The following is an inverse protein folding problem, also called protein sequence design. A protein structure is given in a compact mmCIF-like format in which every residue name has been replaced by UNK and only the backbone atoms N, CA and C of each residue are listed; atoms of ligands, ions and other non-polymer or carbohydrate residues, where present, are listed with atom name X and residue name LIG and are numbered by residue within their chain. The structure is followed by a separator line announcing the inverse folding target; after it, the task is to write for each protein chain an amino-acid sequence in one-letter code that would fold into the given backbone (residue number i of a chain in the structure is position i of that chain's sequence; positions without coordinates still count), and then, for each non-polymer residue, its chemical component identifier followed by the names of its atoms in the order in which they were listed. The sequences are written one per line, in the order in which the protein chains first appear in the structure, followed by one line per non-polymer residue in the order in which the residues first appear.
data_IF_485811811979
#
_entry.id   IF_485811811979
#
_cell.length_a   1.000
_cell.length_b   1.000
_cell.length_c   1.000
_cell.angle_alpha   90.00
_cell.angle_beta   90.00
_cell.angle_gamma   90.00
#
_symmetry.space_group_name_H-M   'P 1'
#
loop_
_entity.id
_entity.type
_entity.pdbx_description
1 polymer ?
#
# COMPACT_ATOMS: atom_id res chain seq x y z
N UNK A 1 -3.97 20.31 -3.10
CA UNK A 1 -3.76 19.15 -4.38
C UNK A 1 -5.38 19.46 -4.47
N UNK A 2 -5.55 19.52 -6.00
CA UNK A 2 -6.63 19.38 -7.03
C UNK A 2 -7.83 18.32 -6.62
N UNK A 3 -8.71 18.39 -6.74
CA UNK A 3 -9.79 17.36 -7.24
C UNK A 3 -9.39 16.13 -7.46
N UNK A 4 -8.63 16.13 -8.80
CA UNK A 4 -8.48 15.15 -9.42
C UNK A 4 -7.51 14.77 -9.28
N UNK A 5 -6.70 14.96 -8.44
CA UNK A 5 -5.10 14.57 -7.46
C UNK A 5 -6.13 13.66 -6.81
N UNK A 6 -6.78 13.88 -6.01
CA UNK A 6 -7.34 13.44 -4.96
C UNK A 6 -8.04 12.44 -5.22
N UNK A 7 -9.04 12.08 -6.09
CA UNK A 7 -9.72 10.34 -6.81
C UNK A 7 -8.32 9.94 -7.40
N UNK A 8 -7.61 10.40 -8.05
CA UNK A 8 -6.57 9.68 -8.54
C UNK A 8 -6.35 8.48 -7.12
N UNK A 9 -5.39 8.94 -6.32
CA UNK A 9 -4.21 8.62 -5.46
C UNK A 9 -5.77 7.36 -4.33
N UNK A 10 -6.99 7.58 -4.39
CA UNK A 10 -8.00 7.23 -3.51
C UNK A 10 -8.26 5.57 -4.76
N UNK A 11 -8.00 5.75 -6.11
CA UNK A 11 -8.42 4.91 -7.02
C UNK A 11 -7.14 3.64 -6.99
N UNK A 12 -6.10 4.54 -6.56
CA UNK A 12 -4.80 3.48 -6.83
C UNK A 12 -4.38 2.60 -5.47
N UNK A 13 -4.89 3.80 -4.19
CA UNK A 13 -4.74 3.23 -3.16
C UNK A 13 -5.92 1.86 -2.70
N UNK A 14 -7.20 1.96 -3.35
CA UNK A 14 -8.21 0.72 -3.37
C UNK A 14 -7.42 -0.27 -4.24
N UNK A 15 -6.94 -0.08 -5.42
CA UNK A 15 -6.51 -0.95 -6.26
C UNK A 15 -5.41 -1.93 -5.54
N UNK A 16 -4.51 -1.37 -4.97
CA UNK A 16 -3.43 -1.86 -4.27
C UNK A 16 -4.01 -2.57 -3.14
N UNK A 17 -4.99 -2.41 -2.39
CA UNK A 17 -6.19 -2.51 -1.19
C UNK A 17 -6.73 -4.57 -2.08
N UNK A 18 -7.48 -4.15 -3.00
CA UNK A 18 -8.25 -5.25 -3.35
C UNK A 18 -7.29 -6.23 -4.32
N UNK A 19 -5.98 -5.44 -4.69
CA UNK A 19 -5.65 -7.07 -6.09
C UNK A 19 -4.99 -8.29 -4.99
N UNK A 20 -4.15 -7.24 -3.93
CA UNK A 20 -3.65 -8.89 -3.00
C UNK A 20 -5.00 -9.81 -2.50
N UNK A 21 -5.97 -9.14 -1.59
CA UNK A 21 -7.16 -9.45 -1.18
C UNK A 21 -7.62 -10.88 -2.07
N UNK A 22 -8.09 -10.20 -3.23
CA UNK A 22 -7.97 -11.19 -4.65
C UNK A 22 -7.58 -12.42 -4.60
N UNK A 23 -6.05 -11.55 -4.72
CA UNK A 23 -5.48 -13.17 -4.82
C UNK A 23 -5.07 -14.08 -3.68
N UNK A 24 -4.90 -13.29 -2.91
CA UNK A 24 -4.76 -14.20 -0.89
C UNK A 24 -6.40 -15.05 -0.91
N UNK A 25 -7.38 -14.78 -1.35
CA UNK A 25 -8.90 -14.99 -1.49
C UNK A 25 -8.15 -16.65 -2.34
N UNK A 26 -8.13 -16.21 -4.05
CA UNK A 26 -7.88 -17.13 -4.65
C UNK A 26 -6.66 -18.60 -4.12
N UNK A 27 -5.91 -18.04 -3.65
CA UNK A 27 -5.09 -19.24 -2.68
C UNK A 27 -5.26 -19.90 -1.81
N UNK A 28 -6.83 -19.61 -1.16
CA UNK A 28 -7.40 -20.85 -0.77
C UNK A 28 -7.87 -22.20 -1.14
N UNK A 29 -7.84 -21.75 -2.33
CA UNK A 29 -8.43 -22.87 -3.93
C UNK A 29 -7.56 -23.49 -4.28
N UNK A 30 -6.34 -22.98 -4.42
CA UNK A 30 -5.06 -23.78 -4.79
C UNK A 30 -3.96 -23.40 -3.98
N UNK A 31 -3.12 -24.21 -3.36
CA UNK A 31 -1.59 -23.97 -2.90
C UNK A 31 -0.64 -23.34 -4.24
N UNK A 32 -0.56 -23.86 -5.42
CA UNK A 32 -0.04 -23.18 -6.32
C UNK A 32 -0.35 -21.57 -6.59
N UNK A 33 -1.15 -20.77 -6.26
CA UNK A 33 -1.31 -19.57 -6.02
C UNK A 33 -0.97 -19.40 -5.33
N UNK A 34 0.16 -19.24 -4.10
CA UNK A 34 0.86 -18.60 -3.54
C UNK A 34 1.70 -18.43 -3.73
N UNK A 35 2.77 -18.31 -5.25
CA UNK A 35 3.25 -17.84 -5.92
C UNK A 35 2.74 -16.70 -6.72
N UNK A 36 1.79 -16.34 -7.12
CA UNK A 36 0.93 -15.55 -7.37
C UNK A 36 0.54 -14.33 -6.45
N UNK A 37 0.25 -15.03 -4.82
CA UNK A 37 0.11 -13.82 -3.88
C UNK A 37 1.47 -12.94 -3.97
N UNK A 38 2.45 -13.98 -3.70
CA UNK A 38 3.89 -13.27 -3.66
C UNK A 38 3.98 -12.24 -4.73
N UNK A 39 3.61 -12.16 -6.01
CA UNK A 39 3.76 -11.36 -7.02
C UNK A 39 2.75 -10.27 -6.69
N UNK A 40 1.57 -10.64 -6.43
CA UNK A 40 0.49 -9.57 -5.70
C UNK A 40 1.36 -8.73 -5.08
N UNK A 41 1.86 -9.47 -4.20
CA UNK A 41 2.38 -8.60 -2.88
C UNK A 41 3.35 -7.40 -2.97
N UNK A 42 4.14 -7.76 -3.64
CA UNK A 42 5.43 -7.26 -4.75
C UNK A 42 4.76 -6.23 -5.48
N UNK A 43 4.14 -6.50 -6.55
CA UNK A 43 2.94 -4.94 -7.20
C UNK A 43 2.73 -4.24 -6.37
N UNK A 44 2.03 -4.66 -5.18
CA UNK A 44 1.33 -3.73 -4.38
C UNK A 44 1.99 -2.78 -3.65
N UNK A 45 3.20 -3.22 -3.14
CA UNK A 45 3.97 -2.63 -2.59
C UNK A 45 4.91 -1.48 -2.74
N UNK A 46 5.52 -1.54 -4.60
CA UNK A 46 5.73 -0.93 -5.77
C UNK A 46 4.61 0.13 -6.11
N UNK A 47 2.91 -0.58 -6.30
CA UNK A 47 1.69 0.65 -6.39
C UNK A 47 1.68 1.67 -4.92
N UNK A 48 2.14 1.01 -4.06
CA UNK A 48 2.25 1.81 -2.50
C UNK A 48 3.12 3.01 -2.27
N UNK A 49 4.32 2.48 -3.21
CA UNK A 49 5.56 3.40 -3.05
C UNK A 49 4.99 4.53 -4.16
N UNK A 50 4.36 4.38 -5.53
CA UNK A 50 4.23 5.42 -6.27
C UNK A 50 3.38 6.72 -5.51
N UNK A 51 2.33 5.83 -5.07
CA UNK A 51 1.50 7.08 -4.55
C UNK A 51 2.02 7.26 -3.09
N UNK A 52 2.75 6.64 -2.14
CA UNK A 52 3.20 7.54 -1.32
C UNK A 52 4.24 8.63 -2.14
N UNK A 53 5.28 8.69 -3.23
CA UNK A 53 5.92 9.66 -3.72
C UNK A 53 5.08 10.86 -4.01
N UNK A 54 3.88 10.27 -4.88
CA UNK A 54 3.23 11.19 -5.42
C UNK A 54 2.51 12.17 -4.15
N UNK A 55 1.51 11.51 -3.56
CA UNK A 55 1.14 12.36 -1.96
C UNK A 55 2.35 13.29 -1.53
N UNK A 56 3.31 12.41 -1.02
CA UNK A 56 4.65 13.57 -0.84
C UNK A 56 5.05 14.88 -1.45
N UNK A 57 5.20 14.73 -2.91
CA UNK A 57 5.11 15.61 -3.85
C UNK A 57 4.33 16.55 -3.95
N UNK A 58 2.69 16.13 -3.31
CA UNK A 58 1.76 17.40 -3.82
C UNK A 58 1.55 17.65 -1.96
N UNK A 59 1.83 17.03 -0.96
CA UNK A 59 2.12 17.50 0.58
C UNK A 59 3.35 16.95 1.34
N UNK A 60 4.41 17.66 1.11
CA UNK A 60 5.73 17.39 1.94
C UNK A 60 5.54 17.41 3.28
N UNK A 61 4.91 18.35 3.85
CA UNK A 61 5.30 19.10 5.23
C UNK A 61 4.41 18.16 6.13
N UNK A 62 4.09 16.93 5.80
CA UNK A 62 2.66 16.17 6.80
C UNK A 62 4.00 14.97 7.43
N UNK A 63 4.47 14.86 8.95
CA UNK A 63 5.37 14.34 10.15
C UNK A 63 4.15 12.49 9.13
N UNK A 64 2.96 12.64 9.04
CA UNK A 64 2.09 11.32 9.20
C UNK A 64 2.57 10.23 7.60
N UNK A 65 3.59 11.15 6.49
CA UNK A 65 3.80 10.51 5.52
C UNK A 65 5.14 10.52 5.50
N UNK A 66 6.04 10.72 6.64
CA UNK A 66 7.23 10.52 6.31
C UNK A 66 7.26 8.63 7.58
N UNK A 67 6.05 8.53 8.04
CA UNK A 67 6.43 7.56 8.95
C UNK A 67 5.24 5.92 8.18
N UNK A 68 4.74 6.86 6.97
CA UNK A 68 4.23 6.21 6.18
C UNK A 68 5.36 5.35 4.96
N UNK A 69 6.38 6.51 4.51
CA UNK A 69 7.66 5.96 4.41
C UNK A 69 8.21 4.85 5.04
N UNK A 70 8.81 5.36 5.77
CA UNK A 70 9.45 4.51 7.27
C UNK A 70 8.98 2.93 7.19
N UNK A 71 7.87 2.80 7.22
CA UNK A 71 6.72 1.80 7.12
C UNK A 71 7.12 0.58 5.56
N UNK A 72 7.10 1.67 4.85
CA UNK A 72 6.55 1.02 3.72
C UNK A 72 9.00 0.84 2.95
N UNK A 73 9.34 0.94 3.52
CA UNK A 73 11.15 0.83 3.68
C UNK A 73 11.18 -0.61 4.61
N UNK A 74 10.80 -0.23 5.89
CA UNK A 74 10.50 -1.58 6.16
C UNK A 74 10.07 -2.29 5.77
N UNK A 75 8.83 -2.64 5.15
CA UNK A 75 8.45 -3.55 4.21
C UNK A 75 9.13 -4.36 3.52
N UNK A 76 9.60 -3.37 2.41
CA UNK A 76 10.84 -3.38 1.10
C UNK A 76 11.91 -4.43 1.32
N UNK A 77 12.49 -3.75 3.21
CA UNK A 77 13.73 -4.37 3.67
C UNK A 77 13.36 -5.94 4.25
N UNK A 78 12.23 -6.30 4.50
CA UNK A 78 11.51 -7.30 5.52
C UNK A 78 11.14 -8.26 4.47
N UNK A 79 10.86 -7.67 2.96
CA UNK A 79 10.63 -9.02 1.91
C UNK A 79 11.72 -9.01 1.14
N UNK A 80 13.18 -8.22 0.98
CA UNK A 80 14.50 -8.84 0.87
C UNK A 80 15.08 -9.57 1.59
N UNK A 81 14.79 -9.39 3.01
CA UNK A 81 15.72 -10.55 3.52
C UNK A 81 15.20 -11.68 3.73
N UNK A 82 13.60 -12.37 4.17
CA UNK A 82 12.91 -12.95 4.40
C UNK A 82 11.24 -12.90 3.81
N UNK A 83 11.33 -13.00 2.86
CA UNK A 83 9.61 -13.44 2.21
C UNK A 83 9.10 -14.39 3.52
N UNK A 84 8.03 -14.05 4.46
CA UNK A 84 7.39 -15.28 5.36
C UNK A 84 6.12 -15.01 4.89
N UNK A 85 5.01 -15.68 5.17
CA UNK A 85 3.64 -15.61 4.53
C UNK A 85 3.13 -14.24 5.88
N UNK A 86 3.58 -13.52 6.76
CA UNK A 86 3.17 -12.53 7.40
C UNK A 86 3.75 -11.60 6.51
N UNK A 87 4.67 -11.40 5.69
CA UNK A 87 4.62 -10.00 4.93
C UNK A 87 3.53 -9.69 3.83
N UNK A 88 2.68 -10.93 3.63
CA UNK A 88 1.60 -10.34 2.81
C UNK A 88 0.22 -9.58 3.43
N UNK A 89 0.52 -9.04 4.83
CA UNK A 89 -0.56 -8.05 5.70
C UNK A 89 0.10 -6.85 5.95
N UNK A 90 1.35 -6.88 6.06
CA UNK A 90 1.92 -5.36 5.90
C UNK A 90 1.72 -4.11 4.97
N UNK A 91 1.75 -4.98 4.01
CA UNK A 91 1.00 -3.39 2.44
C UNK A 91 -0.40 -3.58 2.65
N UNK A 92 -1.00 -4.51 3.09
CA UNK A 92 -2.35 -4.17 3.24
C UNK A 92 -2.75 -2.71 4.52
N UNK A 93 -1.74 -3.23 5.49
CA UNK A 93 -1.96 -2.48 6.34
C UNK A 93 -1.41 -1.00 6.32
N UNK A 94 -0.63 -0.88 5.32
CA UNK A 94 0.23 0.25 5.18
C UNK A 94 -1.17 1.02 4.48
N UNK A 95 -1.63 0.39 3.62
CA UNK A 95 -3.01 0.75 2.75
C UNK A 95 -3.73 1.42 3.56
N UNK A 96 -4.11 0.70 4.54
CA UNK A 96 -5.07 1.46 5.50
C UNK A 96 -4.94 2.69 6.22
N UNK A 97 -3.26 2.26 6.61
CA UNK A 97 -3.05 3.52 7.28
C UNK A 97 -2.92 5.11 6.00
N UNK A 98 -2.29 4.56 4.77
CA UNK A 98 -3.04 5.77 3.55
C UNK A 98 -4.04 6.55 3.78
N UNK A 99 -5.03 5.34 3.60
CA UNK A 99 -6.71 5.75 3.21
C UNK A 99 -7.19 6.80 4.54
N UNK A 100 -6.33 6.33 6.21
CA UNK A 100 -6.78 7.09 7.10
C UNK A 100 -5.88 8.55 6.84
N UNK A 101 -4.49 8.42 6.64
CA UNK A 101 -4.40 10.01 6.23
C UNK A 101 -4.71 10.81 4.81
N UNK A 102 -5.22 10.10 4.28
CA UNK A 102 -5.51 10.61 2.74
C UNK A 102 -7.38 11.24 3.43
N UNK A 103 -8.29 10.49 4.48
CA UNK A 103 -9.33 10.88 4.43
C UNK A 103 -9.42 11.71 5.63
N UNK A 104 -9.22 11.67 6.93
CA UNK A 104 -9.13 12.37 8.11
C UNK A 104 -8.52 13.63 8.25
N UNK A 105 -7.48 13.69 7.54
CA UNK A 105 -6.51 15.04 7.69
C UNK A 105 -6.91 16.19 6.87
N UNK A 106 -7.74 15.13 5.57
CA UNK A 106 -8.44 16.68 4.83
C UNK A 106 -9.51 17.17 5.14
N UNK A 107 -10.42 16.25 6.34
CA UNK A 107 -11.79 17.02 6.74
C UNK A 107 -11.65 17.62 7.98
N UNK A 108 -10.35 17.90 8.41
CA UNK A 108 -9.87 18.94 9.56
C UNK A 108 -8.81 19.73 9.06
N UNK A 109 -8.25 20.29 7.76
CA UNK A 109 -7.33 20.95 7.27
C UNK A 109 -8.55 22.26 6.40
#
# INVERSE_FOLDING_TARGET
MSVVQLKLLRILNLIAICIPIIIGLCSFINIDYLAGALISTICTGIIQIIVAVLYFAFNSKSKSILIYFFGLFLFVFLVLINFSDYSFWIPIILCLYLSYIIHIKKHHA
#
